data_IF_733575672979
#
_entry.id   IF_733575672979
#
_cell.length_a   1.000
_cell.length_b   1.000
_cell.length_c   1.000
_cell.angle_alpha   90.00
_cell.angle_beta   90.00
_cell.angle_gamma   90.00
#
_symmetry.space_group_name_H-M   'P 1'
#
loop_
_entity.id
_entity.type
_entity.pdbx_description
1 polymer ?
#
# COMPACT_ATOMS: atom_id res chain seq x y z
N UNK A 1 -15.43 -4.42 -19.07
CA UNK A 1 -14.06 -4.71 -18.82
C UNK A 1 -13.53 -5.47 -19.73
N UNK A 2 -12.54 -5.65 -20.46
CA UNK A 2 -12.07 -6.11 -21.34
C UNK A 2 -11.52 -7.65 -21.13
N UNK A 3 -10.62 -7.68 -20.01
CA UNK A 3 -10.19 -8.78 -19.50
C UNK A 3 -9.57 -8.41 -18.02
N UNK A 4 -9.78 -9.46 -17.15
CA UNK A 4 -8.86 -8.99 -15.93
C UNK A 4 -7.75 -10.25 -15.70
N UNK A 5 -6.51 -9.66 -15.04
CA UNK A 5 -5.58 -10.30 -14.34
C UNK A 5 -5.17 -10.06 -13.09
N UNK A 6 -5.35 -11.33 -12.25
CA UNK A 6 -5.19 -11.53 -10.94
C UNK A 6 -3.51 -11.92 -10.43
N UNK A 7 -3.30 -11.03 -9.39
CA UNK A 7 -1.60 -11.76 -9.32
C UNK A 7 -1.81 -11.73 -7.51
N UNK A 8 -1.41 -13.04 -7.08
CA UNK A 8 -1.30 -13.11 -5.22
C UNK A 8 0.18 -12.97 -5.26
N UNK A 9 0.18 -12.04 -4.15
CA UNK A 9 1.77 -12.08 -3.91
C UNK A 9 1.42 -12.10 -2.17
N UNK A 10 3.27 -12.29 -1.49
CA UNK A 10 2.83 -12.34 -0.08
C UNK A 10 3.66 -11.21 0.21
N UNK A 11 2.86 -10.52 0.79
CA UNK A 11 3.59 -9.19 1.31
C UNK A 11 3.52 -7.69 0.60
N UNK A 12 2.84 -6.39 1.45
CA UNK A 12 2.80 -5.20 0.50
C UNK A 12 3.92 -4.93 0.28
N UNK A 13 5.03 -5.02 -0.15
CA UNK A 13 6.26 -4.48 -0.60
C UNK A 13 6.30 -5.59 -1.86
N UNK A 14 6.27 -6.76 -2.19
CA UNK A 14 6.45 -7.31 -3.35
C UNK A 14 5.05 -7.03 -3.83
N UNK A 15 3.68 -6.85 -3.65
CA UNK A 15 2.58 -6.23 -4.45
C UNK A 15 3.08 -5.05 -5.24
N UNK A 16 3.73 -4.13 -4.43
CA UNK A 16 3.57 -2.78 -5.43
C UNK A 16 5.00 -2.87 -6.63
N UNK A 17 5.89 -4.01 -6.20
CA UNK A 17 6.82 -4.06 -7.00
C UNK A 17 5.96 -4.81 -8.07
N UNK A 18 4.94 -5.57 -8.13
CA UNK A 18 4.72 -6.72 -8.91
C UNK A 18 3.89 -6.13 -10.29
N UNK A 19 3.04 -4.85 -8.97
CA UNK A 19 2.14 -3.72 -9.62
C UNK A 19 3.29 -3.11 -10.48
N UNK A 20 4.15 -2.07 -10.57
CA UNK A 20 4.97 -1.54 -11.35
C UNK A 20 5.76 -2.50 -12.27
N UNK A 21 5.46 -3.27 -12.07
CA UNK A 21 6.56 -4.43 -13.41
C UNK A 21 5.09 -4.10 -14.06
N UNK A 22 4.00 -5.22 -14.03
CA UNK A 22 3.13 -5.49 -14.89
C UNK A 22 2.82 -4.03 -15.67
N UNK A 23 2.52 -2.84 -14.91
CA UNK A 23 1.88 -1.59 -15.22
C UNK A 23 3.26 -0.52 -16.37
N UNK A 24 4.25 -0.95 -16.43
CA UNK A 24 5.67 -0.80 -17.35
C UNK A 24 5.87 -1.63 -17.84
N UNK A 25 5.49 -3.06 -18.25
CA UNK A 25 5.91 -3.75 -19.20
C UNK A 25 4.76 -3.88 -20.16
N UNK A 26 3.50 -3.48 -20.02
CA UNK A 26 1.87 -3.68 -20.86
C UNK A 26 1.20 -2.68 -20.44
N UNK A 27 0.27 -2.34 -21.07
CA UNK A 27 -0.67 -1.25 -21.15
C UNK A 27 -1.89 -1.91 -20.29
N UNK A 28 -1.84 -1.87 -19.21
CA UNK A 28 -2.90 -2.59 -17.87
C UNK A 28 -3.37 -1.29 -17.17
N UNK A 29 -3.89 -1.60 -16.70
CA UNK A 29 -4.68 -0.44 -15.27
C UNK A 29 -4.84 -1.74 -14.40
N UNK A 30 -4.47 -0.97 -13.10
CA UNK A 30 -4.74 -1.07 -11.38
C UNK A 30 -6.48 -1.05 -11.80
N UNK A 31 -7.65 -1.97 -11.56
CA UNK A 31 -8.70 -2.14 -10.60
C UNK A 31 -8.82 -2.10 -9.25
N UNK A 32 -8.08 -2.98 -8.50
CA UNK A 32 -8.26 -2.82 -7.16
C UNK A 32 -6.99 -3.98 -6.83
N UNK A 33 -7.04 -3.69 -5.36
CA UNK A 33 -5.87 -4.82 -4.69
C UNK A 33 -7.04 -4.75 -2.89
N UNK A 34 -6.96 -6.51 -2.87
CA UNK A 34 -7.05 -6.73 -1.66
C UNK A 34 -6.46 -6.92 -0.67
N UNK A 35 -6.04 -6.46 0.49
CA UNK A 35 -4.75 -6.78 1.69
C UNK A 35 -5.37 -7.79 2.89
N UNK A 36 -6.62 -7.64 2.82
CA UNK A 36 -7.43 -7.86 4.14
C UNK A 36 -7.07 -9.80 4.55
N UNK A 37 -6.36 -10.50 3.58
CA UNK A 37 -6.87 -11.61 2.95
C UNK A 37 -6.14 -12.75 4.69
N UNK A 38 -5.44 -11.96 5.32
CA UNK A 38 -4.71 -13.18 6.11
C UNK A 38 -3.12 -13.68 5.43
N UNK A 39 -2.25 -14.57 6.14
CA UNK A 39 -0.96 -14.94 6.00
C UNK A 39 -0.47 -13.74 5.01
N UNK A 40 -0.33 -12.44 4.95
CA UNK A 40 0.19 -11.15 4.87
C UNK A 40 -0.03 -11.19 3.21
N UNK A 41 -0.90 -12.12 2.48
CA UNK A 41 -1.41 -12.15 1.10
C UNK A 41 -2.16 -10.98 0.64
N UNK A 42 -1.53 -10.49 -0.55
CA UNK A 42 -2.30 -9.30 -1.44
C UNK A 42 -2.32 -9.49 -2.56
N UNK A 43 -3.27 -9.46 -3.35
CA UNK A 43 -4.16 -10.06 -4.61
C UNK A 43 -4.40 -8.42 -5.30
N UNK A 44 -3.37 -8.18 -6.40
CA UNK A 44 -4.03 -7.18 -7.61
C UNK A 44 -4.87 -7.54 -8.30
N UNK A 45 -5.78 -6.78 -8.80
CA UNK A 45 -6.37 -7.10 -10.09
C UNK A 45 -6.19 -6.02 -11.02
N UNK A 46 -5.79 -6.38 -12.52
CA UNK A 46 -5.42 -5.45 -13.37
C UNK A 46 -6.74 -5.93 -14.52
N UNK A 47 -6.69 -4.77 -14.93
CA UNK A 47 -7.55 -4.99 -16.41
C UNK A 47 -7.12 -4.71 -17.64
N UNK A 48 -7.10 -4.69 -19.14
CA UNK A 48 -6.70 -4.62 -20.43
C UNK A 48 -7.31 -5.64 -21.56
N UNK A 49 -6.50 -5.51 -22.31
CA UNK A 49 -6.52 -6.45 -23.40
C UNK A 49 -6.10 -7.53 -23.15
N UNK A 50 -6.68 -8.60 -23.68
CA UNK A 50 -5.91 -10.47 -23.25
C UNK A 50 -4.35 -10.22 -23.18
N UNK A 51 -3.97 -9.66 -24.36
CA UNK A 51 -2.30 -10.02 -24.49
C UNK A 51 -1.71 -9.41 -23.67
N UNK A 52 -2.17 -7.69 -23.39
CA UNK A 52 -1.15 -7.09 -22.43
C UNK A 52 -1.60 -7.26 -20.72
N UNK A 53 -2.52 -8.02 -20.70
CA UNK A 53 -2.99 -8.51 -19.25
C UNK A 53 -1.97 -9.48 -19.23
N UNK A 54 -1.82 -11.08 -20.54
CA UNK A 54 -1.23 -11.91 -20.55
C UNK A 54 0.22 -11.50 -20.19
N UNK A 55 0.73 -10.59 -20.70
CA UNK A 55 2.39 -10.13 -20.59
C UNK A 55 2.80 -9.48 -19.72
N UNK A 56 1.69 -8.46 -19.27
CA UNK A 56 1.92 -8.23 -17.21
C UNK A 56 1.71 -8.91 -16.79
N UNK A 57 0.99 -10.06 -16.56
CA UNK A 57 1.06 -11.50 -15.75
C UNK A 57 2.55 -12.10 -15.77
N UNK A 58 2.99 -12.48 -16.52
CA UNK A 58 4.32 -13.49 -17.27
C UNK A 58 5.29 -12.55 -17.00
N UNK A 59 5.52 -11.04 -16.64
CA UNK A 59 6.21 -9.99 -16.48
C UNK A 59 6.36 -10.30 -15.11
N UNK A 60 5.54 -10.07 -14.23
CA UNK A 60 5.52 -10.17 -12.73
C UNK A 60 5.64 -11.32 -12.46
N UNK A 61 5.86 -12.84 -12.87
CA UNK A 61 6.58 -13.87 -12.59
C UNK A 61 7.70 -13.89 -12.75
N UNK A 62 8.09 -13.63 -13.60
CA UNK A 62 9.47 -13.58 -14.26
C UNK A 62 10.68 -12.73 -13.51
N UNK A 63 9.99 -11.28 -13.03
CA UNK A 63 10.82 -10.58 -12.04
C UNK A 63 10.40 -10.07 -10.93
N UNK A 64 9.20 -9.88 -10.57
CA UNK A 64 8.77 -9.92 -9.05
C UNK A 64 9.87 -10.28 -8.35
N UNK A 65 10.18 -9.83 -6.97
CA UNK A 65 11.22 -9.79 -5.90
C UNK A 65 11.04 -10.91 -5.07
N UNK A 66 9.20 -11.24 -4.92
CA UNK A 66 8.90 -12.40 -4.45
C UNK A 66 7.97 -13.06 -5.87
N UNK A 67 8.00 -14.31 -5.90
CA UNK A 67 7.55 -15.09 -6.81
C UNK A 67 5.74 -15.30 -6.30
N UNK A 68 4.91 -14.87 -7.28
CA UNK A 68 3.55 -14.95 -7.04
C UNK A 68 3.47 -16.37 -6.29
N UNK A 69 1.88 -16.62 -5.83
CA UNK A 69 1.18 -17.36 -4.82
C UNK A 69 0.24 -17.96 -5.64
N UNK A 70 -0.21 -17.21 -6.70
CA UNK A 70 -0.98 -17.52 -7.44
C UNK A 70 -1.44 -16.63 -8.69
N UNK A 71 -1.60 -16.84 -9.78
CA UNK A 71 -2.12 -16.08 -10.68
C UNK A 71 -3.27 -16.61 -12.27
N UNK A 72 -3.89 -15.50 -12.45
CA UNK A 72 -4.59 -15.87 -13.00
C UNK A 72 -5.11 -14.77 -14.08
N UNK A 73 -5.44 -15.06 -15.59
CA UNK A 73 -5.99 -14.18 -16.54
C UNK A 73 -7.46 -14.35 -17.44
N UNK A 74 -7.94 -13.74 -16.91
CA UNK A 74 -9.86 -14.48 -17.34
C UNK A 74 -9.87 -13.12 -18.65
N UNK A 75 -9.95 -14.01 -20.09
CA UNK A 75 -9.82 -12.77 -21.52
C UNK A 75 -11.79 -12.58 -21.21
N UNK A 76 -12.26 -13.43 -20.97
CA UNK A 76 -13.96 -12.62 -20.98
C UNK A 76 -14.47 -13.14 -19.77
N UNK A 77 -14.09 -12.02 -18.92
CA UNK A 77 -14.98 -12.37 -17.57
C UNK A 77 -16.46 -12.71 -17.16
N UNK A 78 -16.71 -13.12 -16.48
CA UNK A 78 -18.75 -13.30 -16.77
C UNK A 78 -18.91 -11.80 -15.90
N UNK A 79 -20.54 -11.41 -16.00
CA UNK A 79 -20.33 -10.50 -15.68
C UNK A 79 -20.66 -10.13 -13.99
N UNK A 80 -20.61 -11.59 -13.33
CA UNK A 80 -20.43 -11.75 -11.86
C UNK A 80 -19.11 -11.43 -11.14
N UNK A 81 -18.12 -12.12 -12.15
CA UNK A 81 -16.52 -11.55 -12.22
C UNK A 81 -16.37 -10.05 -11.91
N UNK A 82 -16.74 -9.58 -13.12
CA UNK A 82 -16.68 -7.71 -13.06
C UNK A 82 -17.02 -7.00 -12.00
N UNK A 83 -18.35 -8.13 -11.49
CA UNK A 83 -18.93 -7.02 -10.41
C UNK A 83 -18.33 -7.20 -9.05
N UNK A 84 -17.94 -8.14 -8.86
CA UNK A 84 -16.88 -8.42 -7.56
C UNK A 84 -15.21 -7.46 -7.44
N UNK A 85 -14.79 -7.23 -9.34
CA UNK A 85 -14.14 -6.68 -9.54
C UNK A 85 -14.15 -5.17 -9.06
N UNK A 86 -15.54 -4.51 -9.60
CA UNK A 86 -16.00 -3.08 -9.79
C UNK A 86 -15.88 -3.15 -8.22
N UNK A 87 -16.94 -3.91 -7.19
CA UNK A 87 -16.93 -3.58 -6.05
C UNK A 87 -15.78 -3.56 -4.77
N UNK A 88 -15.04 -4.53 -5.49
CA UNK A 88 -13.52 -4.31 -4.60
C UNK A 88 -12.85 -2.72 -5.17
N UNK A 89 -13.08 -2.34 -6.48
CA UNK A 89 -12.34 -0.81 -7.22
C UNK A 89 -13.19 0.28 -6.21
N UNK A 90 -14.77 -0.06 -5.78
CA UNK A 90 -15.47 1.21 -5.18
C UNK A 90 -14.46 1.43 -3.57
N UNK A 91 -14.58 0.18 -2.95
CA UNK A 91 -13.73 0.26 -1.36
C UNK A 91 -12.70 0.60 -1.19
N UNK A 92 -11.85 0.62 -2.16
CA UNK A 92 -10.81 1.67 -2.39
C UNK A 92 -10.52 2.77 -2.82
N UNK A 93 -11.35 3.55 -3.83
CA UNK A 93 -11.41 4.24 -4.22
C UNK A 93 -11.95 5.66 -2.75
N UNK A 94 -11.32 6.75 -2.98
CA UNK A 94 -11.45 7.73 -2.44
C UNK A 94 -12.63 8.16 -2.06
N UNK A 95 -13.70 8.38 -0.89
CA UNK A 95 -14.87 8.75 -1.17
C UNK A 95 -15.17 10.00 -1.15
N UNK A 96 -15.42 10.69 -2.00
CA UNK A 96 -15.52 12.24 -2.63
C UNK A 96 -16.14 13.11 -1.82
N UNK A 97 -16.94 12.95 -0.31
CA UNK A 97 -17.79 13.13 0.96
C UNK A 97 -17.23 12.95 1.93
N UNK A 98 -15.80 13.08 2.30
CA UNK A 98 -15.17 13.42 3.64
C UNK A 98 -14.33 14.46 3.19
N UNK A 99 -15.18 15.61 4.58
CA UNK A 99 -14.30 17.11 4.46
C UNK A 99 -13.11 16.47 5.21
N UNK A 100 -11.88 16.84 4.20
CA UNK A 100 -10.38 16.62 4.89
C UNK A 100 -10.45 17.36 5.84
N UNK A 101 -10.84 16.56 7.06
CA UNK A 101 -9.89 16.75 8.75
C UNK A 101 -8.61 17.44 8.37
N UNK A 102 -8.28 18.39 8.51
CA UNK A 102 -6.86 18.74 8.62
C UNK A 102 -6.39 18.17 9.55
N UNK A 103 -5.73 17.19 9.69
CA UNK A 103 -4.30 16.96 10.82
C UNK A 103 -4.13 18.15 11.48
N UNK A 104 -4.04 18.31 12.49
CA UNK A 104 -3.95 19.16 13.75
C UNK A 104 -2.54 19.45 13.47
N UNK A 105 -1.78 20.54 12.60
CA UNK A 105 -0.62 21.03 12.45
C UNK A 105 0.09 20.68 14.11
N UNK A 106 1.37 19.84 14.51
CA UNK A 106 2.11 19.86 15.74
C UNK A 106 2.08 20.97 16.03
N UNK A 107 1.80 21.85 16.85
CA UNK A 107 2.32 23.53 17.07
C UNK A 107 3.86 22.88 18.29
N UNK A 108 4.74 23.51 17.34
CA UNK A 108 5.75 23.39 17.74
C UNK A 108 5.54 23.83 18.92
N UNK A 109 6.11 22.89 20.70
CA UNK A 109 5.83 23.36 21.88
C UNK A 109 7.25 24.06 21.89
N UNK A 110 7.60 25.39 22.03
CA UNK A 110 8.65 25.94 22.41
C UNK A 110 9.03 25.12 23.89
N UNK A 111 10.21 24.55 24.33
CA UNK A 111 10.84 24.42 25.42
C UNK A 111 11.31 25.34 25.75
N UNK A 112 10.60 26.17 26.84
CA UNK A 112 11.47 27.17 27.71
C UNK A 112 12.38 26.52 28.83
N UNK A 113 13.30 26.20 28.45
CA UNK A 113 14.23 25.99 29.41
C UNK A 113 14.60 26.94 30.94
N UNK A 114 13.68 26.82 31.30
CA UNK A 114 14.34 27.75 32.78
C UNK A 114 15.30 26.46 33.58
N UNK A 115 16.42 27.56 33.27
CA UNK A 115 17.68 26.99 34.41
C UNK A 115 17.41 27.35 35.94
N UNK A 116 17.38 26.46 36.81
CA UNK A 116 17.06 26.72 37.87
C UNK A 116 18.55 26.10 38.71
N UNK A 117 19.41 27.69 38.72
CA UNK A 117 20.40 27.02 39.52
C UNK A 117 20.84 27.38 40.71
N UNK A 118 20.43 25.76 41.39
CA UNK A 118 20.57 25.22 42.36
C UNK A 118 22.52 26.21 43.14
N UNK A 119 22.31 27.08 43.80
CA UNK A 119 23.32 27.80 44.48
C UNK A 119 23.64 26.38 45.92
N UNK A 120 24.24 25.71 45.71
CA UNK A 120 24.83 24.60 47.07
C UNK A 120 25.98 25.36 48.12
N UNK A 121 25.13 26.08 48.75
CA UNK A 121 26.79 26.73 50.07
C UNK A 121 26.79 25.42 50.70
N UNK A 122 28.15 25.45 50.34
CA UNK A 122 29.03 24.30 51.32
C UNK A 122 29.75 25.10 52.02
N UNK A 123 28.89 24.96 53.47
CA UNK A 123 29.67 25.31 55.04
C UNK A 123 30.41 24.55 54.97
N UNK A 124 31.43 24.26 55.24
CA UNK A 124 32.96 23.94 55.84
C UNK A 124 33.01 24.65 57.53
N UNK A 125 32.42 23.92 58.35
CA UNK A 125 32.54 23.97 59.37
C UNK A 125 34.02 23.21 59.64
N UNK A 126 35.30 24.14 59.70
CA UNK A 126 36.38 23.25 60.22
C UNK A 126 36.53 23.44 62.15
N UNK A 127 36.45 21.80 62.26
CA UNK A 127 36.72 21.80 64.07
C UNK A 127 38.03 21.41 63.94
N UNK A 128 38.56 22.18 64.92
CA UNK A 128 39.87 21.83 65.26
C UNK A 128 40.02 20.20 66.12
#
# INVERSE_FOLDING_TARGET
MKSLGFVEVSGVVAAVDALDIMCKSAEVSLVSWERKLGGRLVTLIITGNVSAVTAAVENAKAQCIKKPVATAVIANPHEETVRLAELSAKRIAPKEDAPKEEAPTPEKATKTTKSTTAKTTKTIKEDK
#
